data_IF_765534660777
#
_entry.id   IF_765534660777
#
_cell.length_a   1.000
_cell.length_b   1.000
_cell.length_c   1.000
_cell.angle_alpha   90.00
_cell.angle_beta   90.00
_cell.angle_gamma   90.00
#
_symmetry.space_group_name_H-M   'P 1'
#
loop_
_entity.id
_entity.type
_entity.pdbx_description
1 polymer ?
#
# COMPACT_ATOMS: atom_id res chain seq x y z
N UNK A 1 -22.18 46.57 -48.36
CA UNK A 1 -21.27 46.42 -47.01
C UNK A 1 -20.73 45.40 -47.85
N UNK A 2 -19.49 45.27 -47.81
CA UNK A 2 -18.78 44.23 -48.94
C UNK A 2 -18.68 42.60 -47.93
N UNK A 3 -19.01 41.69 -48.28
CA UNK A 3 -18.81 40.44 -48.15
C UNK A 3 -16.98 40.10 -47.87
N UNK A 4 -15.91 41.44 -48.51
CA UNK A 4 -14.69 41.42 -48.17
C UNK A 4 -14.44 41.19 -46.15
N UNK A 5 -15.52 41.76 -45.68
CA UNK A 5 -15.28 41.87 -43.82
C UNK A 5 -14.95 41.16 -43.19
N UNK A 6 -15.61 39.89 -44.01
CA UNK A 6 -15.89 38.43 -42.95
C UNK A 6 -14.44 37.49 -43.29
N UNK A 7 -13.96 37.64 -44.52
CA UNK A 7 -12.66 36.97 -44.71
C UNK A 7 -11.46 37.32 -43.95
N UNK A 8 -11.27 39.18 -43.13
CA UNK A 8 -10.41 38.77 -42.28
C UNK A 8 -10.31 38.99 -41.22
N UNK A 9 -11.71 38.64 -40.60
CA UNK A 9 -11.38 38.33 -39.31
C UNK A 9 -11.49 36.62 -39.00
N UNK A 10 -12.22 35.66 -40.15
CA UNK A 10 -11.81 34.90 -39.85
C UNK A 10 -10.12 34.01 -40.14
N UNK A 11 -9.08 34.89 -41.18
CA UNK A 11 -7.88 34.46 -41.21
C UNK A 11 -7.13 35.54 -40.04
N UNK A 12 -7.39 36.58 -39.28
CA UNK A 12 -6.50 36.82 -38.11
C UNK A 12 -7.06 36.33 -37.10
N UNK A 13 -7.79 35.36 -37.09
CA UNK A 13 -8.35 34.71 -35.69
C UNK A 13 -7.04 33.42 -35.64
N UNK A 14 -6.65 32.65 -36.97
CA UNK A 14 -5.72 31.83 -37.39
C UNK A 14 -4.02 32.20 -37.05
N UNK A 15 -4.05 33.67 -36.86
CA UNK A 15 -2.48 34.24 -36.53
C UNK A 15 -2.57 34.30 -35.24
N UNK A 16 -2.99 33.78 -34.21
CA UNK A 16 -2.78 34.56 -32.90
C UNK A 16 -2.37 33.05 -31.95
N UNK A 17 -2.59 32.18 -33.22
CA UNK A 17 -2.32 30.41 -32.16
C UNK A 17 -0.64 29.82 -32.62
N UNK A 18 -0.17 30.65 -33.35
CA UNK A 18 1.65 30.64 -33.63
C UNK A 18 2.30 31.44 -32.66
N UNK A 19 2.20 32.25 -31.75
CA UNK A 19 3.08 33.16 -30.83
C UNK A 19 3.01 32.56 -29.65
N UNK A 20 2.50 31.95 -29.34
CA UNK A 20 2.22 31.62 -27.53
C UNK A 20 3.45 30.23 -27.60
N UNK A 21 4.09 29.70 -28.39
CA UNK A 21 4.92 28.90 -28.35
C UNK A 21 6.47 28.97 -28.33
N UNK A 22 6.65 30.51 -28.31
CA UNK A 22 8.17 30.67 -28.76
C UNK A 22 8.92 30.68 -27.73
N UNK A 23 8.64 30.20 -26.49
CA UNK A 23 9.51 29.87 -25.36
C UNK A 23 10.23 28.63 -25.20
N UNK A 24 11.38 28.20 -24.02
CA UNK A 24 11.95 26.80 -23.81
C UNK A 24 10.68 26.21 -23.40
N UNK A 25 10.34 24.97 -23.85
CA UNK A 25 9.06 24.30 -23.25
C UNK A 25 9.74 23.60 -21.82
N UNK A 26 8.93 23.82 -21.11
CA UNK A 26 8.96 23.20 -19.31
C UNK A 26 8.14 21.55 -19.37
N UNK A 27 9.35 20.83 -18.87
CA UNK A 27 8.26 19.39 -18.02
C UNK A 27 7.31 19.64 -16.80
N UNK A 28 5.93 20.05 -16.89
CA UNK A 28 5.45 19.86 -16.37
C UNK A 28 4.90 18.50 -15.77
N UNK A 29 5.51 17.39 -15.94
CA UNK A 29 5.39 16.13 -15.19
C UNK A 29 5.59 15.37 -15.79
N UNK A 30 7.19 14.39 -14.84
CA UNK A 30 7.48 13.32 -15.33
C UNK A 30 7.18 11.88 -14.36
N UNK A 31 6.18 11.11 -14.43
CA UNK A 31 5.95 9.70 -13.72
C UNK A 31 6.17 8.70 -14.50
N UNK A 32 6.26 7.18 -13.35
CA UNK A 32 5.64 6.19 -14.06
C UNK A 32 4.36 5.72 -14.40
N UNK A 33 4.26 5.25 -15.22
CA UNK A 33 2.11 5.15 -15.43
C UNK A 33 1.89 3.65 -15.28
N UNK A 34 2.87 2.90 -15.61
CA UNK A 34 2.48 1.38 -15.70
C UNK A 34 3.39 0.80 -15.15
N UNK A 35 3.60 -0.60 -14.88
CA UNK A 35 4.83 -2.08 -14.30
C UNK A 35 6.24 -1.20 -14.94
N UNK A 36 6.39 -1.09 -16.41
CA UNK A 36 7.33 -0.57 -17.19
C UNK A 36 7.63 0.56 -18.19
N UNK A 37 6.56 1.70 -18.06
CA UNK A 37 5.91 2.69 -18.43
C UNK A 37 6.35 4.14 -18.16
N UNK A 38 7.31 4.88 -18.43
CA UNK A 38 7.56 6.54 -18.11
C UNK A 38 6.53 7.17 -19.00
N UNK A 39 5.97 7.97 -18.51
CA UNK A 39 5.88 9.14 -19.33
C UNK A 39 6.41 10.68 -18.74
N UNK A 40 6.20 11.63 -19.78
CA UNK A 40 6.91 13.13 -19.59
C UNK A 40 5.77 13.64 -20.56
N UNK A 41 5.79 14.99 -19.80
CA UNK A 41 4.42 15.81 -20.40
C UNK A 41 5.04 17.19 -20.24
N UNK A 42 4.78 18.05 -21.15
CA UNK A 42 4.98 18.69 -21.45
C UNK A 42 3.94 20.53 -21.18
N UNK A 43 4.74 21.69 -20.99
CA UNK A 43 3.29 23.00 -21.43
C UNK A 43 2.92 23.00 -22.43
N UNK A 44 3.84 22.65 -23.47
CA UNK A 44 3.29 22.64 -24.92
C UNK A 44 3.57 21.82 -26.10
N UNK A 45 3.64 21.60 -26.86
CA UNK A 45 3.72 20.62 -28.08
C UNK A 45 5.20 20.40 -28.46
N UNK A 46 6.00 19.39 -28.35
CA UNK A 46 7.31 19.32 -28.45
C UNK A 46 7.76 18.23 -29.81
N UNK A 47 8.40 18.40 -30.89
CA UNK A 47 9.51 17.77 -31.15
C UNK A 47 10.14 16.99 -30.90
N UNK A 48 10.80 15.68 -30.72
CA UNK A 48 12.13 15.26 -30.13
C UNK A 48 12.86 14.43 -31.62
N UNK A 49 14.15 14.54 -31.41
CA UNK A 49 15.27 14.00 -31.94
C UNK A 49 16.45 13.40 -31.99
N UNK A 50 17.08 12.74 -32.33
CA UNK A 50 18.47 12.12 -31.89
C UNK A 50 19.35 13.23 -31.95
N UNK A 51 19.59 14.03 -33.00
CA UNK A 51 20.86 15.07 -33.21
C UNK A 51 19.97 16.50 -34.31
N UNK A 52 21.30 16.83 -33.84
CA UNK A 52 21.08 18.53 -34.50
C UNK A 52 20.96 18.65 -36.15
N UNK A 53 21.18 17.39 -36.72
CA UNK A 53 21.35 17.62 -38.13
C UNK A 53 20.19 16.54 -39.06
N UNK A 54 19.30 16.05 -38.34
CA UNK A 54 18.55 15.11 -38.90
C UNK A 54 16.74 15.13 -38.95
N UNK A 55 16.60 15.33 -39.38
CA UNK A 55 15.03 16.02 -39.99
C UNK A 55 13.98 14.20 -40.59
N UNK A 56 14.98 13.28 -39.68
CA UNK A 56 14.24 11.96 -39.96
C UNK A 56 14.66 10.99 -38.63
N UNK A 57 15.12 11.49 -37.53
CA UNK A 57 15.47 10.77 -36.63
C UNK A 57 14.38 10.44 -35.37
N UNK A 58 14.26 9.55 -34.87
CA UNK A 58 13.56 8.82 -33.80
C UNK A 58 13.38 10.15 -32.46
N UNK A 59 12.86 10.63 -31.97
CA UNK A 59 12.82 11.24 -30.74
C UNK A 59 13.15 10.57 -29.30
N UNK A 60 14.30 10.50 -29.19
CA UNK A 60 15.16 9.58 -28.10
C UNK A 60 15.84 10.89 -26.87
N UNK A 61 15.44 10.08 -25.66
CA UNK A 61 15.66 10.47 -24.13
C UNK A 61 17.12 9.58 -23.57
N UNK A 62 17.85 10.61 -23.42
CA UNK A 62 19.09 9.87 -22.51
C UNK A 62 19.15 10.11 -21.44
N UNK A 63 18.99 9.43 -20.16
CA UNK A 63 18.57 9.24 -18.98
C UNK A 63 19.05 8.39 -18.12
N UNK A 64 18.88 8.35 -16.64
CA UNK A 64 19.28 7.43 -15.90
C UNK A 64 18.71 7.39 -14.84
N UNK A 65 18.65 6.17 -13.98
CA UNK A 65 17.84 5.79 -12.63
C UNK A 65 18.60 5.85 -11.69
N UNK A 66 18.52 6.76 -10.34
CA UNK A 66 19.59 6.21 -9.14
C UNK A 66 18.55 6.30 -8.06
N UNK A 67 19.00 5.94 -7.21
CA UNK A 67 18.76 6.26 -5.33
C UNK A 67 20.36 6.11 -4.15
N UNK A 68 20.61 7.44 -4.01
CA UNK A 68 21.86 7.65 -3.43
C UNK A 68 23.01 7.21 -4.36
N UNK A 69 23.63 6.26 -4.20
CA UNK A 69 25.01 5.67 -4.68
C UNK A 69 24.38 5.10 -5.82
N UNK A 70 23.30 4.20 -5.58
CA UNK A 70 22.70 3.32 -6.32
C UNK A 70 21.94 3.51 -7.99
N UNK A 71 22.64 2.66 -8.74
CA UNK A 71 22.13 3.20 -10.62
C UNK A 71 21.10 1.91 -10.61
N UNK A 72 20.35 2.29 -11.25
CA UNK A 72 19.08 1.05 -11.88
C UNK A 72 19.07 1.25 -13.12
N UNK A 73 19.53 2.45 -13.84
CA UNK A 73 19.81 2.60 -15.22
C UNK A 73 21.59 3.45 -15.57
N UNK A 74 21.87 3.28 -16.21
CA UNK A 74 22.71 4.34 -16.50
C UNK A 74 23.77 4.35 -15.52
N UNK A 75 24.85 5.18 -15.52
CA UNK A 75 26.35 4.94 -14.52
C UNK A 75 26.37 6.67 -13.81
N UNK A 76 26.96 6.67 -12.51
CA UNK A 76 27.75 7.81 -12.04
C UNK A 76 28.50 8.58 -13.54
N UNK A 77 28.59 10.11 -12.96
CA UNK A 77 28.86 10.83 -14.57
C UNK A 77 27.99 12.14 -14.68
N UNK A 78 28.17 12.45 -15.78
CA UNK A 78 28.05 13.90 -16.57
C UNK A 78 27.83 13.49 -18.04
N UNK A 79 28.59 12.69 -17.99
CA UNK A 79 29.00 12.57 -20.11
C UNK A 79 27.50 11.99 -20.56
N UNK A 80 27.31 12.17 -22.03
CA UNK A 80 26.83 11.07 -22.25
C UNK A 80 26.49 9.47 -22.29
N UNK A 81 27.73 9.08 -21.87
CA UNK A 81 28.36 7.61 -22.14
C UNK A 81 27.73 7.10 -20.61
N UNK A 82 27.35 8.13 -19.75
CA UNK A 82 27.08 7.26 -18.47
C UNK A 82 25.16 7.55 -18.47
N UNK A 83 24.93 7.91 -19.32
CA UNK A 83 23.28 7.75 -19.77
C UNK A 83 23.06 6.68 -20.46
N UNK A 84 21.40 5.72 -20.09
CA UNK A 84 21.06 5.06 -21.50
C UNK A 84 19.79 5.85 -22.42
N UNK A 85 20.09 5.59 -23.38
CA UNK A 85 19.21 5.79 -24.82
C UNK A 85 17.86 4.82 -24.83
N UNK A 86 17.17 5.81 -25.03
CA UNK A 86 15.40 5.22 -25.39
C UNK A 86 14.62 6.12 -26.45
N UNK A 87 14.46 5.37 -26.94
CA UNK A 87 13.31 6.05 -28.21
C UNK A 87 12.01 6.20 -27.64
N UNK A 88 11.38 7.54 -27.17
CA UNK A 88 10.17 7.83 -27.42
C UNK A 88 8.95 7.74 -28.15
N UNK A 89 7.98 7.20 -27.28
CA UNK A 89 6.87 7.18 -27.95
C UNK A 89 5.74 8.33 -28.30
N UNK A 90 4.95 9.14 -28.97
CA UNK A 90 4.27 10.22 -28.85
C UNK A 90 2.86 9.98 -28.23
N UNK A 91 2.28 10.64 -27.49
CA UNK A 91 0.23 10.34 -26.94
C UNK A 91 -0.40 11.14 -27.75
N UNK A 92 -1.42 10.66 -29.00
CA UNK A 92 -2.13 11.48 -29.84
C UNK A 92 -0.76 12.72 -30.29
N UNK A 93 -0.20 12.12 -31.26
CA UNK A 93 0.42 13.22 -32.06
C UNK A 93 -0.05 14.30 -32.97
N UNK A 94 0.05 15.42 -32.95
CA UNK A 94 -0.12 16.34 -34.38
C UNK A 94 0.93 16.27 -35.44
N UNK A 95 0.99 15.88 -36.30
CA UNK A 95 2.13 15.56 -37.06
C UNK A 95 3.30 15.01 -36.43
N UNK A 96 4.42 15.59 -36.15
CA UNK A 96 5.78 15.83 -35.57
C UNK A 96 5.98 15.95 -33.70
N UNK A 97 4.41 16.65 -33.84
CA UNK A 97 5.08 17.35 -32.06
C UNK A 97 3.26 16.50 -30.85
N UNK A 98 3.79 16.37 -30.12
CA UNK A 98 3.46 16.12 -28.88
C UNK A 98 3.56 16.38 -27.95
N UNK A 99 2.23 16.82 -26.83
CA UNK A 99 2.73 17.48 -25.36
C UNK A 99 3.07 16.26 -24.61
N UNK A 100 2.95 14.79 -24.79
CA UNK A 100 3.34 14.10 -23.90
C UNK A 100 4.12 12.87 -25.00
N UNK A 101 4.64 12.05 -24.35
CA UNK A 101 5.95 11.03 -25.03
C UNK A 101 5.71 10.04 -23.73
N UNK A 102 6.27 8.89 -24.21
CA UNK A 102 6.54 7.45 -23.72
C UNK A 102 7.34 6.67 -23.99
N UNK A 103 8.24 6.25 -23.08
CA UNK A 103 9.26 5.01 -22.98
C UNK A 103 9.48 3.88 -22.07
N UNK A 104 9.04 2.88 -22.72
CA UNK A 104 9.53 1.33 -21.43
C UNK A 104 10.83 1.22 -21.06
N UNK A 105 11.02 0.94 -19.71
CA UNK A 105 12.19 0.42 -18.97
C UNK A 105 11.69 -0.66 -18.35
N UNK A 106 11.19 -1.56 -18.79
CA UNK A 106 10.94 -2.89 -17.52
C UNK A 106 11.99 -3.56 -17.07
N UNK A 107 12.70 -3.67 -17.41
CA UNK A 107 14.46 -4.15 -16.49
C UNK A 107 14.62 -3.04 -15.59
N UNK A 108 14.88 -1.69 -15.84
CA UNK A 108 15.20 -0.94 -14.24
C UNK A 108 13.95 -0.88 -13.20
N UNK A 109 12.75 -0.42 -13.78
CA UNK A 109 11.63 -0.74 -13.37
C UNK A 109 11.14 -1.77 -12.49
N UNK A 110 11.40 -2.97 -12.91
CA UNK A 110 11.68 -4.42 -12.20
C UNK A 110 12.51 -4.13 -11.50
N UNK A 111 13.81 -4.06 -11.21
CA UNK A 111 14.56 -4.04 -10.45
C UNK A 111 14.21 -3.24 -9.00
N UNK A 112 13.71 -1.82 -9.56
CA UNK A 112 13.45 -0.69 -8.45
C UNK A 112 12.49 -1.50 -7.89
N UNK A 113 11.22 -1.88 -8.19
CA UNK A 113 10.47 -2.67 -7.55
C UNK A 113 10.95 -4.33 -6.48
N UNK A 114 11.90 -4.49 -7.13
CA UNK A 114 12.76 -5.61 -5.88
C UNK A 114 13.55 -4.99 -5.08
N UNK A 115 14.15 -3.93 -5.19
CA UNK A 115 14.49 -2.99 -4.30
C UNK A 115 13.56 -2.54 -3.00
N UNK A 116 12.10 -2.67 -3.65
CA UNK A 116 11.41 -2.49 -2.85
C UNK A 116 11.52 -0.78 -2.62
N UNK A 117 11.84 -0.21 -3.48
CA UNK A 117 12.03 1.77 -2.83
C UNK A 117 10.65 2.52 -3.64
N UNK A 118 10.30 3.71 -2.87
CA UNK A 118 9.16 3.93 -3.56
C UNK A 118 9.22 5.50 -4.28
N UNK A 119 10.32 5.88 -4.48
CA UNK A 119 11.00 6.77 -5.10
C UNK A 119 12.84 6.92 -6.21
N UNK A 120 12.62 7.18 -7.37
CA UNK A 120 14.05 7.63 -7.67
C UNK A 120 13.94 8.80 -8.30
N UNK A 121 15.20 9.15 -8.25
CA UNK A 121 16.09 10.44 -8.92
C UNK A 121 16.08 10.18 -10.38
N UNK A 122 15.65 10.62 -11.54
CA UNK A 122 15.90 10.88 -12.91
C UNK A 122 16.80 11.97 -13.02
N UNK A 123 17.58 11.57 -14.09
CA UNK A 123 18.74 12.53 -14.65
C UNK A 123 18.53 12.50 -16.03
N UNK A 124 18.19 13.31 -16.69
CA UNK A 124 17.29 13.00 -18.26
C UNK A 124 18.24 14.37 -19.05
N UNK A 125 18.18 13.75 -20.20
CA UNK A 125 19.16 14.92 -21.04
C UNK A 125 18.20 14.78 -22.90
N UNK A 126 17.42 15.47 -23.34
CA UNK A 126 16.83 15.58 -24.62
C UNK A 126 16.88 15.71 -25.40
N UNK A 127 17.18 16.09 -26.65
CA UNK A 127 17.28 17.26 -27.94
C UNK A 127 15.58 17.57 -28.23
N UNK A 128 14.73 18.81 -28.27
CA UNK A 128 13.61 19.02 -28.56
C UNK A 128 13.49 20.29 -29.65
N UNK A 129 12.61 20.56 -30.36
CA UNK A 129 12.37 21.37 -31.46
C UNK A 129 10.85 21.92 -30.64
N UNK A 130 10.25 23.08 -31.12
CA UNK A 130 9.43 23.53 -30.92
C UNK A 130 8.92 25.36 -32.24
N UNK A 131 8.07 25.62 -32.12
CA UNK A 131 7.97 26.89 -33.26
C UNK A 131 9.29 28.06 -32.69
N UNK A 132 9.82 28.14 -31.83
CA UNK A 132 10.89 28.92 -31.21
C UNK A 132 12.07 28.68 -30.48
N UNK A 133 12.58 27.54 -30.39
CA UNK A 133 12.95 26.94 -29.74
C UNK A 133 13.73 25.63 -30.27
N UNK A 134 14.73 25.36 -30.51
CA UNK A 134 15.74 24.08 -30.62
C UNK A 134 16.85 23.94 -29.96
N UNK A 135 16.88 23.15 -29.43
CA UNK A 135 17.92 22.48 -28.56
C UNK A 135 17.84 21.84 -27.33
N UNK A 136 19.02 21.01 -26.75
CA UNK A 136 19.16 20.47 -25.94
C UNK A 136 18.53 21.14 -24.46
N UNK A 137 17.93 19.99 -23.80
CA UNK A 137 16.93 20.29 -22.73
C UNK A 137 17.30 19.44 -21.85
N UNK A 138 17.53 19.70 -20.13
CA UNK A 138 17.87 18.51 -19.26
C UNK A 138 16.96 18.98 -17.78
N UNK A 139 16.86 17.91 -17.24
CA UNK A 139 15.96 17.72 -16.18
C UNK A 139 16.45 16.97 -14.87
N UNK A 140 16.60 17.74 -13.63
CA UNK A 140 16.66 16.11 -13.01
C UNK A 140 15.86 16.54 -11.94
N UNK A 141 14.65 15.10 -11.43
CA UNK A 141 13.55 14.95 -10.62
C UNK A 141 13.77 14.23 -9.77
N UNK A 142 12.66 14.01 -9.07
CA UNK A 142 12.50 12.84 -8.04
C UNK A 142 11.12 12.18 -8.08
N UNK A 143 9.98 11.46 -8.74
CA UNK A 143 10.07 10.98 -8.71
C UNK A 143 9.25 10.06 -7.84
N UNK A 144 7.84 9.30 -8.04
CA UNK A 144 7.56 8.38 -7.37
C UNK A 144 7.23 7.32 -7.92
N UNK A 145 7.52 5.96 -7.85
CA UNK A 145 7.53 4.86 -8.56
C UNK A 145 6.28 3.94 -8.06
N UNK A 146 5.45 4.35 -7.13
CA UNK A 146 4.19 3.67 -6.85
C UNK A 146 3.11 4.27 -7.37
N UNK A 147 3.00 5.98 -8.12
CA UNK A 147 1.75 6.59 -7.83
C UNK A 147 1.04 6.18 -8.73
N UNK A 148 1.52 5.43 -9.90
CA UNK A 148 0.70 4.59 -11.24
C UNK A 148 -0.58 3.32 -10.49
N UNK A 149 -0.05 3.31 -9.41
CA UNK A 149 -0.69 1.78 -8.70
C UNK A 149 -2.10 2.61 -7.68
N UNK A 150 -3.49 1.85 -7.81
CA UNK A 150 -4.45 2.58 -7.32
C UNK A 150 -4.31 2.13 -5.58
N UNK A 151 -4.71 3.17 -5.15
CA UNK A 151 -5.10 2.95 -3.56
C UNK A 151 -5.64 1.87 -3.13
N UNK A 152 -4.58 1.33 -1.92
CA UNK A 152 -5.70 -0.34 -1.72
C UNK A 152 -4.87 0.06 -0.06
N UNK A 153 -5.83 -0.86 0.46
CA UNK A 153 -5.95 -0.84 1.99
C UNK A 153 -4.90 -2.18 2.07
N UNK A 154 -3.79 -1.96 2.97
CA UNK A 154 -2.56 -2.94 2.95
C UNK A 154 -3.02 -3.81 4.17
N UNK A 155 -3.73 -3.70 5.50
CA UNK A 155 -4.14 -4.41 6.35
C UNK A 155 -4.86 -4.81 5.81
N UNK A 156 -4.57 -5.98 6.57
CA UNK A 156 -4.49 -7.73 6.72
C UNK A 156 -5.84 -8.21 7.78
N UNK A 157 -5.99 -9.63 7.92
CA UNK A 157 -6.91 -9.95 9.01
C UNK A 157 -6.31 -10.09 10.08
N UNK A 158 -7.03 -10.00 10.92
CA UNK A 158 -6.47 -9.49 12.43
C UNK A 158 -6.46 -10.96 13.56
N UNK A 159 -5.56 -10.82 14.33
CA UNK A 159 -6.08 -11.37 15.69
C UNK A 159 -6.23 -9.74 16.76
N UNK A 160 -7.10 -10.16 17.77
CA UNK A 160 -6.96 -9.58 19.01
C UNK A 160 -7.39 -10.15 20.31
N UNK A 161 -6.66 -9.76 21.07
CA UNK A 161 -7.09 -10.21 22.49
C UNK A 161 -8.40 -9.17 23.11
N UNK A 162 -9.22 -10.39 23.34
CA UNK A 162 -10.38 -9.81 24.58
C UNK A 162 -10.12 -8.25 25.18
N UNK A 163 -10.97 -7.92 25.96
CA UNK A 163 -11.21 -7.00 26.43
C UNK A 163 -10.48 -5.67 25.84
N UNK A 164 -9.87 -5.80 24.97
CA UNK A 164 -8.99 -4.54 24.69
C UNK A 164 -9.85 -3.51 23.55
N UNK A 165 -9.95 -2.26 23.89
CA UNK A 165 -10.67 -1.23 22.69
C UNK A 165 -9.86 -1.25 21.50
N UNK A 166 -8.86 -0.86 21.39
CA UNK A 166 -8.01 -0.92 20.42
C UNK A 166 -7.47 -2.09 19.76
N UNK A 167 -7.52 -2.25 18.41
CA UNK A 167 -7.56 -3.47 17.37
C UNK A 167 -6.23 -3.10 16.64
N UNK A 168 -6.13 -1.98 16.09
CA UNK A 168 -4.87 -2.22 15.20
C UNK A 168 -4.87 -0.97 14.77
N UNK A 169 -3.63 -0.04 13.99
CA UNK A 169 -3.51 0.75 13.26
C UNK A 169 -3.74 0.63 11.72
N UNK A 170 -4.62 1.04 10.69
CA UNK A 170 -5.13 1.09 9.79
C UNK A 170 -3.46 1.65 8.42
N UNK A 171 -4.03 0.91 7.51
CA UNK A 171 -2.39 0.89 6.75
C UNK A 171 -3.01 1.23 4.93
N UNK A 172 -2.30 1.69 3.94
CA UNK A 172 -2.77 1.73 2.62
C UNK A 172 -1.29 1.93 2.25
N UNK A 173 -1.51 1.39 1.00
CA UNK A 173 -0.08 1.86 -0.03
C UNK A 173 -0.13 2.93 -0.09
N UNK A 174 -0.36 3.91 0.17
CA UNK A 174 -0.56 5.78 0.28
C UNK A 174 -0.50 6.25 1.73
N UNK A 175 0.65 7.08 1.87
CA UNK A 175 0.84 8.15 2.92
C UNK A 175 -0.33 9.01 3.12
N UNK A 176 -0.85 9.52 4.19
CA UNK A 176 -1.92 10.33 3.98
C UNK A 176 -3.25 10.29 3.42
N UNK A 177 -3.58 8.70 3.51
CA UNK A 177 -4.60 8.49 3.04
C UNK A 177 -5.61 8.22 4.83
N UNK A 178 -6.97 8.50 4.18
CA UNK A 178 -8.03 8.24 5.64
C UNK A 178 -8.99 7.12 5.58
N UNK A 179 -9.14 6.29 6.53
CA UNK A 179 -10.20 5.53 6.39
C UNK A 179 -11.04 5.23 7.27
N UNK A 180 -12.36 4.85 6.53
CA UNK A 180 -13.74 4.83 7.19
C UNK A 180 -13.95 3.52 7.11
N UNK A 181 -15.78 3.49 8.44
CA UNK A 181 -16.05 2.29 8.09
C UNK A 181 -16.98 2.03 6.55
N UNK A 182 -17.18 1.29 5.62
CA UNK A 182 -17.58 1.42 4.68
C UNK A 182 -19.31 0.74 4.71
N UNK A 183 -19.65 1.59 5.36
CA UNK A 183 -21.44 1.75 5.58
C UNK A 183 -21.37 0.77 6.92
N UNK A 184 -22.73 0.37 7.37
CA UNK A 184 -23.07 -0.77 8.59
C UNK A 184 -23.63 -2.19 8.40
N UNK A 185 -23.05 -2.61 7.10
CA UNK A 185 -23.24 -4.14 7.11
C UNK A 185 -22.23 -4.80 8.26
N UNK A 186 -22.82 -6.20 8.51
CA UNK A 186 -22.33 -7.25 9.04
C UNK A 186 -21.46 -6.60 11.00
N UNK A 187 -20.28 -6.49 11.07
CA UNK A 187 -19.67 -6.05 12.37
C UNK A 187 -19.71 -4.55 11.82
N UNK A 188 -19.76 -3.79 11.43
CA UNK A 188 -19.11 -2.28 11.07
C UNK A 188 -19.77 -1.37 12.52
N UNK A 189 -21.02 -1.48 12.94
CA UNK A 189 -22.01 -1.47 13.69
C UNK A 189 -21.00 -1.02 15.04
N UNK A 190 -20.06 -2.31 15.26
CA UNK A 190 -19.71 -2.36 16.35
C UNK A 190 -18.19 -1.90 16.95
N UNK A 191 -17.40 -0.72 15.29
CA UNK A 191 -16.53 -0.59 15.66
C UNK A 191 -16.41 1.03 15.02
N UNK A 192 -15.29 1.79 15.45
CA UNK A 192 -15.61 3.03 15.07
C UNK A 192 -13.45 3.29 14.54
N UNK A 193 -13.58 4.67 14.24
CA UNK A 193 -12.25 4.43 13.54
C UNK A 193 -11.74 6.17 14.09
N UNK A 194 -10.74 6.33 14.36
CA UNK A 194 -10.07 7.65 15.29
C UNK A 194 -8.94 7.61 14.73
N UNK A 195 -8.58 8.68 13.83
CA UNK A 195 -6.84 8.95 13.14
C UNK A 195 -6.45 7.24 12.74
N UNK A 196 -6.95 7.03 11.98
CA UNK A 196 -6.64 5.43 11.10
C UNK A 196 -6.59 4.56 12.74
N UNK A 197 -7.29 4.44 13.26
CA UNK A 197 -7.02 3.37 14.28
C UNK A 197 -8.44 2.83 14.54
N UNK A 198 -8.38 1.45 14.11
CA UNK A 198 -9.67 0.77 14.31
C UNK A 198 -9.56 0.23 15.85
N UNK A 199 -10.76 0.44 16.12
CA UNK A 199 -11.27 0.55 17.85
C UNK A 199 -12.66 -0.42 17.51
N UNK A 200 -12.99 -1.25 18.87
CA UNK A 200 -14.37 -1.37 19.29
C UNK A 200 -15.03 -0.08 19.98
N UNK A 201 -16.24 0.28 19.59
CA UNK A 201 -16.96 1.33 19.86
C UNK A 201 -16.64 1.09 21.90
N UNK A 202 -17.39 -0.02 22.01
CA UNK A 202 -16.78 -0.71 23.51
C UNK A 202 -15.60 0.00 24.25
N UNK A 203 -15.47 0.85 25.00
CA UNK A 203 -14.35 1.00 25.70
C UNK A 203 -13.03 0.29 26.30
N UNK A 204 -14.22 -1.44 27.07
CA UNK A 204 -13.68 -2.20 27.87
C UNK A 204 -13.33 -3.53 26.58
N UNK A 205 -13.14 -3.10 25.22
CA UNK A 205 -13.55 -3.95 23.97
C UNK A 205 -14.95 -5.05 23.90
N UNK A 206 -14.29 -6.41 23.09
CA UNK A 206 -15.23 -7.75 23.42
C UNK A 206 -14.82 -8.91 24.85
N UNK A 207 -15.39 -9.05 25.61
CA UNK A 207 -15.12 -10.33 26.23
C UNK A 207 -15.05 -12.17 25.55
N UNK A 208 -14.00 -12.05 25.59
CA UNK A 208 -14.25 -13.63 25.12
C UNK A 208 -15.30 -14.71 25.53
N UNK A 209 -15.46 -14.69 27.22
CA UNK A 209 -16.69 -15.77 27.43
C UNK A 209 -18.19 -15.20 27.20
N UNK A 210 -18.26 -14.06 27.85
CA UNK A 210 -19.65 -13.26 26.92
C UNK A 210 -20.14 -13.23 25.58
N UNK A 211 -19.16 -13.12 24.85
CA UNK A 211 -19.38 -12.37 23.64
C UNK A 211 -20.51 -13.49 22.79
N UNK A 212 -21.18 -13.05 22.23
CA UNK A 212 -21.76 -14.24 21.03
C UNK A 212 -20.68 -14.67 19.98
N UNK A 213 -20.13 -13.59 19.15
CA UNK A 213 -19.20 -13.82 18.36
C UNK A 213 -17.91 -13.87 18.48
N UNK A 214 -16.83 -14.47 18.28
CA UNK A 214 -15.81 -14.77 18.19
C UNK A 214 -14.62 -14.01 16.69
N UNK A 215 -15.33 -13.94 16.04
CA UNK A 215 -14.92 -13.20 14.89
C UNK A 215 -15.52 -12.35 14.05
N UNK A 216 -15.44 -11.22 13.85
CA UNK A 216 -15.84 -10.08 13.30
C UNK A 216 -15.41 -9.60 11.74
N UNK A 217 -16.62 -9.39 11.42
CA UNK A 217 -16.21 -9.17 9.39
C UNK A 217 -16.49 -7.52 9.44
N UNK A 218 -15.27 -7.10 8.98
CA UNK A 218 -15.53 -5.36 8.80
C UNK A 218 -15.32 -5.04 7.49
N UNK A 219 -15.74 -4.05 7.01
CA UNK A 219 -15.88 -3.59 5.50
C UNK A 219 -15.14 -2.08 5.72
N UNK A 220 -13.85 -2.05 5.49
CA UNK A 220 -13.35 -0.69 5.24
C UNK A 220 -12.68 -0.20 4.08
N UNK A 221 -13.24 1.29 4.29
CA UNK A 221 -12.92 2.35 2.94
C UNK A 221 -11.72 3.13 3.20
N UNK A 222 -10.74 3.24 1.94
CA UNK A 222 -9.21 4.44 2.32
C UNK A 222 -10.14 5.46 0.96
N UNK A 223 -9.46 6.45 1.56
CA UNK A 223 -9.87 7.75 0.44
C UNK A 223 -8.77 8.45 0.48
N UNK A 224 -8.18 9.14 -0.25
CA UNK A 224 -7.22 10.07 -0.67
C UNK A 224 -7.66 11.14 -1.77
N UNK A 225 -7.42 12.60 -1.91
CA UNK A 225 -7.38 13.14 -2.54
C UNK A 225 -6.62 13.12 -3.85
N UNK A 226 -7.37 12.48 -5.06
CA UNK A 226 -6.86 12.92 -6.56
C UNK A 226 -7.17 11.16 -6.92
N UNK A 227 -7.11 10.31 -5.66
CA UNK A 227 -7.11 8.40 -6.45
C UNK A 227 -8.70 8.06 -5.56
N UNK A 228 -9.04 6.88 -7.20
CA UNK A 228 -10.25 6.20 -6.31
C UNK A 228 -10.26 5.63 -5.33
N UNK A 229 -11.34 5.69 -4.55
CA UNK A 229 -11.37 4.71 -3.09
C UNK A 229 -10.81 3.71 -3.28
N UNK A 230 -10.65 3.20 -2.36
CA UNK A 230 -10.21 1.45 -2.22
C UNK A 230 -11.07 1.34 -1.08
N UNK A 231 -11.82 -0.02 -1.42
CA UNK A 231 -12.55 -0.90 -0.03
C UNK A 231 -11.53 -1.87 -0.14
N UNK A 232 -12.40 -2.48 1.24
CA UNK A 232 -11.43 -4.04 1.70
C UNK A 232 -12.30 -4.72 2.68
N UNK A 233 -12.81 -5.82 2.94
CA UNK A 233 -13.56 -6.78 3.71
C UNK A 233 -12.07 -7.33 4.21
N UNK A 234 -11.95 -6.92 5.76
CA UNK A 234 -11.00 -8.02 6.96
C UNK A 234 -11.75 -8.67 8.16
N UNK A 235 -11.34 -10.11 8.51
CA UNK A 235 -11.71 -10.20 9.74
C UNK A 235 -11.05 -10.15 10.69
N UNK A 236 -11.50 -9.98 11.84
CA UNK A 236 -10.85 -10.12 13.36
C UNK A 236 -10.95 -11.21 14.00
N UNK A 237 -10.52 -11.85 14.62
CA UNK A 237 -10.70 -13.33 15.43
C UNK A 237 -10.30 -13.12 16.68
N UNK A 238 -11.15 -12.69 18.09
CA UNK A 238 -10.70 -12.46 19.32
C UNK A 238 -10.31 -13.60 19.78
N UNK A 239 -9.56 -13.61 20.36
CA UNK A 239 -8.33 -14.64 21.36
C UNK A 239 -8.69 -14.51 22.61
N UNK A 240 -9.11 -15.56 23.50
CA UNK A 240 -9.48 -15.87 24.75
C UNK A 240 -7.93 -15.26 25.64
N UNK A 241 -8.15 -14.96 26.77
CA UNK A 241 -6.90 -14.65 27.93
C UNK A 241 -7.74 -15.32 29.16
N UNK A 242 -6.43 -15.78 29.89
CA UNK A 242 -7.25 -16.26 31.09
C UNK A 242 -7.20 -15.05 31.85
N UNK A 243 -8.62 -14.64 32.06
CA UNK A 243 -8.68 -13.46 32.92
C UNK A 243 -9.79 -13.64 34.03
N UNK A 244 -10.33 -14.81 34.28
CA UNK A 244 -11.73 -15.35 35.41
C UNK A 244 -10.71 -16.31 35.97
N UNK A 245 -10.83 -16.51 37.43
CA UNK A 245 -10.59 -17.70 37.84
C UNK A 245 -11.21 -18.59 38.14
N UNK A 246 -10.94 -19.71 38.59
CA UNK A 246 -11.83 -21.05 38.43
C UNK A 246 -12.50 -20.74 39.51
N UNK A 247 -13.80 -21.52 39.28
CA UNK A 247 -15.37 -21.29 40.26
C UNK A 247 -15.42 -22.46 41.23
N UNK A 248 -14.86 -23.87 40.74
CA UNK A 248 -15.62 -24.96 41.09
C UNK A 248 -14.10 -25.82 40.92
N UNK A 249 -13.73 -27.07 42.10
CA UNK A 249 -13.10 -28.55 42.15
C UNK A 249 -14.07 -29.25 41.36
N UNK A 250 -13.61 -30.12 40.41
CA UNK A 250 -14.14 -31.39 40.02
C UNK A 250 -13.23 -32.54 40.66
N UNK A 251 -13.65 -33.70 41.20
CA UNK A 251 -13.34 -34.79 41.21
C UNK A 251 -13.77 -35.91 40.25
N UNK A 252 -12.94 -36.55 39.60
CA UNK A 252 -13.52 -37.42 38.65
C UNK A 252 -14.46 -38.61 39.33
N UNK A 253 -14.68 -38.92 40.77
CA UNK A 253 -15.07 -39.73 41.35
C UNK A 253 -16.15 -38.84 42.13
N UNK A 254 -17.52 -39.38 42.63
CA UNK A 254 -18.12 -38.43 43.45
C UNK A 254 -18.51 -39.54 44.64
N UNK A 255 -17.91 -40.69 44.76
CA UNK A 255 -18.01 -41.82 45.91
C UNK A 255 -16.60 -42.28 45.93
N UNK A 256 -15.79 -41.40 47.39
CA UNK A 256 -14.31 -42.23 47.30
C UNK A 256 -14.92 -43.74 48.21
N UNK A 257 -14.88 -44.80 47.86
CA UNK A 257 -14.30 -46.09 48.58
C UNK A 257 -12.93 -46.49 48.94
N UNK A 258 -12.38 -46.03 50.23
CA UNK A 258 -11.21 -46.64 50.31
C UNK A 258 -11.45 -48.25 51.40
N UNK A 259 -11.25 -49.67 51.10
CA UNK A 259 -11.37 -50.76 51.43
C UNK A 259 -10.51 -50.91 52.73
N UNK A 260 -11.03 -50.98 53.74
CA UNK A 260 -10.21 -50.81 55.12
C UNK A 260 -9.61 -52.87 54.60
N UNK A 261 -8.24 -52.62 55.13
CA UNK A 261 -7.85 -53.84 55.17
C UNK A 261 -7.48 -54.58 53.88
N UNK A 262 -7.50 -53.78 52.67
CA UNK A 262 -6.47 -54.37 51.46
C UNK A 262 -5.21 -54.69 51.60
N UNK A 263 -4.35 -55.37 51.51
CA UNK A 263 -2.97 -55.26 51.80
C UNK A 263 -2.74 -55.94 50.17
N UNK A 264 -2.77 -54.90 49.59
CA UNK A 264 -1.91 -54.89 48.50
C UNK A 264 -0.20 -54.81 49.08
N UNK A 265 -0.46 -56.34 48.63
CA UNK A 265 1.08 -56.56 48.96
C UNK A 265 1.88 -56.85 47.92
N UNK A 266 2.31 -55.88 47.62
CA UNK A 266 3.73 -55.89 47.39
C UNK A 266 4.33 -54.60 48.33
N UNK A 267 5.41 -55.07 49.20
CA UNK A 267 6.38 -54.51 50.06
C UNK A 267 7.07 -52.80 49.29
N UNK A 268 6.14 -52.40 48.40
CA UNK A 268 7.03 -51.02 48.28
C UNK A 268 6.13 -49.83 48.77
N UNK A 269 7.01 -49.44 49.57
CA UNK A 269 6.45 -48.62 50.79
C UNK A 269 6.13 -47.03 49.57
N UNK A 270 6.24 -46.78 48.52
CA UNK A 270 5.66 -45.92 47.51
C UNK A 270 4.88 -45.81 46.92
N UNK A 271 3.64 -47.72 46.78
CA UNK A 271 2.99 -47.72 46.06
C UNK A 271 1.40 -46.79 46.54
N UNK A 272 1.48 -45.63 45.45
CA UNK A 272 0.45 -45.05 45.22
C UNK A 272 -0.82 -45.32 44.60
N UNK A 273 -1.69 -45.01 45.64
CA UNK A 273 -3.80 -45.49 44.65
C UNK A 273 -4.09 -44.72 44.02
N UNK A 274 -4.36 -44.41 43.46
CA UNK A 274 -5.11 -43.05 42.70
C UNK A 274 -6.76 -43.35 43.26
N UNK A 275 -6.42 -42.00 44.06
CA UNK A 275 -8.01 -41.28 44.77
C UNK A 275 -8.71 -41.16 43.64
N UNK A 276 -8.39 -40.04 43.37
CA UNK A 276 -9.24 -39.40 41.92
C UNK A 276 -8.63 -38.22 41.21
N UNK A 277 -9.00 -37.98 39.62
CA UNK A 277 -8.35 -36.79 39.19
C UNK A 277 -9.07 -35.73 39.68
N UNK A 278 -8.10 -34.52 39.46
CA UNK A 278 -8.73 -33.42 39.80
C UNK A 278 -8.73 -32.40 38.52
N UNK A 279 -9.65 -31.93 38.46
CA UNK A 279 -10.28 -31.17 37.40
C UNK A 279 -10.71 -29.70 38.37
N UNK A 280 -10.94 -28.32 37.47
CA UNK A 280 -11.49 -26.98 37.93
C UNK A 280 -12.49 -26.91 36.63
N UNK A 281 -13.27 -26.08 36.89
CA UNK A 281 -14.44 -25.40 36.35
C UNK A 281 -14.32 -23.48 36.32
N UNK A 282 -13.81 -23.41 35.15
CA UNK A 282 -13.20 -22.16 34.33
C UNK A 282 -13.81 -21.78 33.47
N UNK A 283 -14.06 -20.83 33.07
CA UNK A 283 -14.69 -20.18 31.65
C UNK A 283 -13.83 -20.01 30.64
N UNK A 284 -12.38 -19.75 31.17
CA UNK A 284 -11.47 -19.59 29.86
C UNK A 284 -11.49 -20.83 29.35
N UNK A 285 -10.52 -20.71 28.05
CA UNK A 285 -10.67 -21.57 26.58
C UNK A 285 -8.57 -22.06 27.15
N UNK A 286 -8.11 -20.94 27.72
CA UNK A 286 -6.42 -20.91 28.03
C UNK A 286 -6.05 -21.00 29.33
N UNK A 287 -6.48 -22.26 29.67
CA UNK A 287 -6.47 -22.79 31.46
C UNK A 287 -5.26 -23.43 31.62
N UNK A 288 -4.82 -23.37 33.06
CA UNK A 288 -3.56 -23.68 33.77
C UNK A 288 -3.86 -23.99 35.25
N UNK A 289 -4.18 -25.27 35.12
CA UNK A 289 -4.76 -25.45 36.87
C UNK A 289 -3.70 -25.91 37.68
N UNK A 290 -3.36 -25.20 39.18
CA UNK A 290 -2.67 -26.17 40.46
C UNK A 290 -3.71 -26.36 41.34
N UNK A 291 -3.33 -27.52 41.93
CA UNK A 291 -4.21 -28.00 42.97
C UNK A 291 -3.30 -28.32 44.17
N UNK A 292 -3.39 -27.74 45.25
CA UNK A 292 -2.59 -27.81 46.23
C UNK A 292 -3.97 -28.62 47.40
N UNK A 293 -3.32 -29.26 48.91
CA UNK A 293 -3.89 -29.36 49.82
C UNK A 293 -3.59 -28.79 51.08
N UNK A 294 -4.55 -28.14 51.31
CA UNK A 294 -3.80 -27.60 53.00
C UNK A 294 -4.61 -28.22 54.47
N UNK A 295 -3.58 -28.98 55.05
CA UNK A 295 -4.02 -29.22 55.77
C UNK A 295 -4.31 -28.13 57.10
N UNK A 296 -5.73 -28.83 57.43
CA UNK A 296 -6.19 -27.94 59.00
C UNK A 296 -5.98 -28.06 60.02
#
# INVERSE_FOLDING_TARGET
MNTFNRFIIATLLVFFTSQAFASNPVITELKRIDVKTFRITFDQPVQGWDSFNASAAEPEINYRLYRGTTYYLGAPGVSQSSYALRVMTPINPNGRFAIQWTWEEAPALAAMDVANINSVNVDMSFYMVNSGYEGMNGSAQTISLTDYLSLTITTTNLTTPEEVQTVTTLAANRDGATFSLDGTADNNNLFKIENSVLKFKNANGADYDTTSSKVYTIHLKASKNGETDATKTITITLTDTNDNPPTDITLSNSTLIIVEGVNYFDNDPNYLFLVANLGAIDVDTTNTFTFSLENN
#
